data_IF_437870460003
#
_entry.id   IF_437870460003
#
_cell.length_a   1.000
_cell.length_b   1.000
_cell.length_c   1.000
_cell.angle_alpha   90.00
_cell.angle_beta   90.00
_cell.angle_gamma   90.00
#
_symmetry.space_group_name_H-M   'P 1'
#
loop_
_entity.id
_entity.type
_entity.pdbx_description
1 polymer ?
#
# COMPACT_ATOMS: atom_id res chain seq x y z
N UNK A 1 -26.98 36.53 35.31
CA UNK A 1 -27.92 35.04 35.31
C UNK A 1 -27.05 35.40 34.09
N UNK A 2 -26.53 34.40 33.37
CA UNK A 2 -25.75 34.09 32.43
C UNK A 2 -26.25 32.56 32.24
N UNK A 3 -26.70 32.54 30.82
CA UNK A 3 -27.24 31.05 30.29
C UNK A 3 -25.88 30.28 29.83
N UNK A 4 -25.77 28.62 30.73
CA UNK A 4 -24.73 27.78 29.88
C UNK A 4 -25.63 27.35 28.67
N UNK A 5 -25.40 27.18 27.52
CA UNK A 5 -25.78 26.76 26.78
C UNK A 5 -24.92 25.39 26.73
N UNK A 6 -25.46 24.17 27.10
CA UNK A 6 -25.25 22.98 26.87
C UNK A 6 -24.19 22.71 25.51
N UNK A 7 -23.08 22.23 26.04
CA UNK A 7 -22.60 21.49 24.11
C UNK A 7 -22.73 19.73 24.38
N UNK A 8 -23.83 19.81 23.62
CA UNK A 8 -23.69 18.11 23.46
C UNK A 8 -22.48 17.50 22.71
N UNK A 9 -21.82 16.65 23.41
CA UNK A 9 -20.80 15.95 23.01
C UNK A 9 -21.22 14.81 22.20
N UNK A 10 -20.93 14.28 20.75
CA UNK A 10 -21.27 13.46 20.14
C UNK A 10 -20.59 12.84 18.95
N UNK A 11 -18.95 12.59 18.76
CA UNK A 11 -18.25 11.39 17.93
C UNK A 11 -18.17 12.06 17.03
N UNK A 12 -16.53 12.42 16.64
CA UNK A 12 -15.42 11.68 16.02
C UNK A 12 -15.54 11.94 14.32
N UNK A 13 -14.90 13.17 13.97
CA UNK A 13 -14.78 13.44 12.52
C UNK A 13 -14.82 12.52 12.21
N UNK A 14 -15.46 11.91 10.40
CA UNK A 14 -14.95 11.56 9.49
C UNK A 14 -13.68 11.65 9.32
N UNK A 15 -13.71 10.48 9.63
CA UNK A 15 -11.69 10.60 8.80
C UNK A 15 -12.02 10.18 7.21
N UNK A 16 -11.77 11.26 7.26
CA UNK A 16 -12.02 11.60 5.55
C UNK A 16 -10.67 10.45 4.94
N UNK A 17 -11.52 9.79 3.78
CA UNK A 17 -11.78 8.41 3.28
C UNK A 17 -10.53 8.94 2.05
N UNK A 18 -9.32 8.78 2.30
CA UNK A 18 -8.30 8.96 1.41
C UNK A 18 -8.27 8.19 0.42
N UNK A 19 -8.54 8.05 -0.79
CA UNK A 19 -7.91 7.57 -1.83
C UNK A 19 -9.34 7.05 -3.34
N UNK A 20 -9.53 6.91 -3.89
CA UNK A 20 -10.76 5.68 -4.74
C UNK A 20 -10.55 4.66 -4.17
N UNK A 21 -12.24 4.37 -4.13
CA UNK A 21 -12.48 2.68 -3.75
C UNK A 21 -11.83 1.82 -4.92
N UNK A 22 -10.63 1.89 -4.63
CA UNK A 22 -10.03 0.68 -5.87
C UNK A 22 -10.48 -0.59 -5.38
N UNK A 23 -11.48 -1.46 -5.48
CA UNK A 23 -12.22 -2.72 -5.35
C UNK A 23 -10.68 -3.14 -5.05
N UNK A 24 -10.80 -4.47 -3.96
CA UNK A 24 -9.26 -5.42 -4.13
C UNK A 24 -9.66 -6.29 -4.94
N UNK A 25 -8.86 -5.88 -6.26
CA UNK A 25 -8.64 -6.72 -7.16
C UNK A 25 -7.24 -7.42 -6.66
N UNK A 26 -6.93 -8.32 -6.75
CA UNK A 26 -5.54 -9.45 -6.14
C UNK A 26 -5.11 -8.89 -6.93
N UNK A 27 -4.31 -7.49 -7.36
CA UNK A 27 -3.53 -7.70 -8.26
C UNK A 27 -1.95 -7.83 -8.22
N UNK A 28 -1.84 -8.13 -7.04
CA UNK A 28 -0.12 -8.10 -6.60
C UNK A 28 -0.40 -9.91 -6.00
N UNK A 29 0.02 -10.97 -6.62
CA UNK A 29 0.60 -11.89 -6.05
C UNK A 29 1.29 -12.65 -6.20
N UNK A 30 2.20 -14.04 -5.57
CA UNK A 30 2.75 -14.73 -5.76
C UNK A 30 3.13 -15.28 -7.61
N UNK A 31 3.99 -15.19 -8.25
CA UNK A 31 3.99 -15.72 -9.58
C UNK A 31 3.48 -14.94 -10.63
N UNK A 32 3.50 -14.13 -10.82
CA UNK A 32 2.77 -12.84 -11.54
C UNK A 32 3.63 -12.89 -12.74
N UNK A 33 3.49 -12.87 -13.70
CA UNK A 33 4.38 -12.11 -15.05
C UNK A 33 5.15 -10.81 -14.57
N UNK A 34 6.52 -10.94 -15.05
CA UNK A 34 7.23 -9.59 -14.20
C UNK A 34 6.35 -8.05 -15.29
N UNK A 35 6.56 -8.73 -16.72
CA UNK A 35 5.24 -7.01 -16.87
C UNK A 35 3.95 -6.77 -16.26
N UNK A 36 3.84 -7.75 -16.02
CA UNK A 36 2.45 -7.16 -15.26
C UNK A 36 2.76 -6.56 -13.60
N UNK A 37 3.53 -7.07 -12.90
CA UNK A 37 4.10 -6.51 -12.13
C UNK A 37 3.98 -5.04 -12.61
N UNK A 38 4.98 -4.87 -13.69
CA UNK A 38 5.69 -3.43 -13.79
C UNK A 38 4.53 -2.43 -14.18
N UNK A 39 3.46 -2.95 -14.62
CA UNK A 39 2.75 -2.36 -15.16
C UNK A 39 2.01 -1.48 -14.53
N UNK A 40 1.47 -2.52 -13.11
CA UNK A 40 0.62 -1.68 -12.07
C UNK A 40 1.64 -1.09 -10.98
N UNK A 41 2.84 -1.01 -11.02
CA UNK A 41 3.49 -0.25 -9.94
C UNK A 41 3.64 1.08 -10.61
N UNK A 42 3.52 0.97 -12.21
CA UNK A 42 3.66 2.17 -12.91
C UNK A 42 2.51 3.21 -12.79
N UNK A 43 1.05 2.05 -12.78
CA UNK A 43 0.26 2.63 -12.42
C UNK A 43 -0.21 3.58 -11.64
N UNK A 44 0.35 2.87 -10.08
CA UNK A 44 0.10 3.71 -8.97
C UNK A 44 0.94 4.65 -8.85
N UNK A 45 2.61 4.50 -9.50
CA UNK A 45 3.48 5.67 -9.74
C UNK A 45 2.88 7.05 -10.12
N UNK A 46 1.89 6.90 -11.09
CA UNK A 46 1.21 7.72 -11.34
C UNK A 46 -0.16 8.56 -10.59
N UNK A 47 -0.30 7.95 -9.72
CA UNK A 47 -1.41 8.45 -8.89
C UNK A 47 -1.24 9.67 -8.44
N UNK A 48 -2.30 10.82 -8.25
CA UNK A 48 -1.89 12.20 -7.45
C UNK A 48 -1.52 11.49 -6.18
N UNK A 49 -0.39 12.78 -5.47
CA UNK A 49 0.25 12.94 -4.85
C UNK A 49 1.27 11.35 -4.20
N UNK A 50 1.50 10.84 -5.10
CA UNK A 50 2.23 9.34 -5.18
C UNK A 50 3.71 9.69 -4.13
N UNK A 51 4.44 11.20 -5.06
CA UNK A 51 5.42 10.91 -4.78
C UNK A 51 5.93 12.03 -3.54
N UNK A 52 4.57 12.82 -3.04
CA UNK A 52 4.73 13.47 -1.69
C UNK A 52 4.33 12.50 -0.63
N UNK A 53 3.98 11.02 -0.84
CA UNK A 53 4.16 10.07 0.43
C UNK A 53 5.41 9.42 0.77
N UNK A 54 5.45 9.37 2.66
CA UNK A 54 6.47 8.66 2.12
C UNK A 54 6.62 7.06 1.52
N UNK A 55 7.83 6.71 1.79
CA UNK A 55 7.67 5.56 1.19
C UNK A 55 7.19 4.50 2.00
N UNK A 56 6.68 4.09 3.35
CA UNK A 56 6.50 3.15 3.84
C UNK A 56 4.72 3.38 3.62
N UNK A 57 4.30 4.17 3.24
CA UNK A 57 3.11 4.59 2.68
C UNK A 57 2.87 4.32 1.63
N UNK A 58 3.83 4.34 0.09
CA UNK A 58 3.67 4.29 -0.88
C UNK A 58 3.56 2.26 -1.14
N UNK A 59 4.66 1.90 -0.21
CA UNK A 59 4.12 0.22 0.03
C UNK A 59 2.95 -0.49 0.59
N UNK A 60 3.20 0.53 1.24
CA UNK A 60 1.42 0.26 2.27
C UNK A 60 0.16 0.16 0.91
N UNK A 61 0.12 1.20 -0.06
CA UNK A 61 -1.09 1.41 -0.91
C UNK A 61 -0.37 -0.05 -1.52
N UNK A 62 0.58 -0.30 -2.00
CA UNK A 62 0.88 -1.51 -3.16
C UNK A 62 0.17 -3.03 -1.78
N UNK A 63 0.76 -3.17 -0.91
CA UNK A 63 0.44 -4.09 0.31
C UNK A 63 -1.37 -3.75 -0.16
N UNK A 64 -1.86 -3.06 -0.11
CA UNK A 64 -3.37 -3.10 0.17
C UNK A 64 -4.46 -3.43 -0.80
N UNK A 65 -3.35 -3.67 -2.52
CA UNK A 65 -3.99 -4.55 -3.35
C UNK A 65 -3.54 -6.00 -3.88
N UNK A 66 -2.69 -5.96 -2.80
CA UNK A 66 -1.97 -7.43 -3.05
C UNK A 66 -3.05 -8.74 -2.44
N UNK A 67 -2.76 -10.21 -2.71
CA UNK A 67 -3.42 -10.83 -2.04
C UNK A 67 -2.66 -11.10 -0.51
N UNK A 68 -3.88 -11.58 0.10
CA UNK A 68 -3.27 -11.96 1.96
C UNK A 68 -2.35 -12.29 2.03
N UNK A 69 -1.66 -13.38 1.32
CA UNK A 69 -0.41 -13.69 1.20
C UNK A 69 0.63 -13.05 1.15
N UNK A 70 0.36 -12.00 0.15
CA UNK A 70 1.06 -10.41 -0.22
C UNK A 70 1.18 -9.56 0.93
N UNK A 71 0.09 -9.25 1.41
CA UNK A 71 0.13 -8.38 2.66
C UNK A 71 0.43 -9.11 3.73
N UNK A 72 0.62 -10.59 3.99
CA UNK A 72 1.54 -11.20 5.03
C UNK A 72 2.95 -10.86 4.84
N UNK A 73 3.81 -11.31 3.64
CA UNK A 73 4.77 -10.86 3.38
C UNK A 73 5.46 -9.68 3.73
N UNK A 74 4.50 -8.50 3.39
CA UNK A 74 4.97 -6.96 3.79
C UNK A 74 5.07 -7.01 5.30
N UNK A 75 4.23 -7.26 5.79
CA UNK A 75 3.96 -7.54 7.08
C UNK A 75 4.93 -7.63 7.61
N UNK A 76 5.53 -8.80 7.46
CA UNK A 76 6.64 -9.92 7.55
C UNK A 76 7.90 -8.97 7.83
N UNK A 77 7.99 -8.26 6.65
CA UNK A 77 9.21 -7.30 6.39
C UNK A 77 9.28 -6.29 6.72
N UNK A 78 7.94 -5.60 7.70
CA UNK A 78 7.44 -4.56 8.40
C UNK A 78 8.28 -4.65 9.88
N UNK A 79 7.88 -5.57 9.93
CA UNK A 79 8.33 -5.95 11.65
C UNK A 79 9.36 -6.45 11.60
N UNK A 80 10.34 -7.29 10.84
CA UNK A 80 12.21 -7.43 11.10
C UNK A 80 12.90 -6.33 10.73
N UNK A 81 11.98 -4.70 10.15
CA UNK A 81 12.64 -3.78 9.42
C UNK A 81 13.58 -3.54 7.80
N UNK A 82 12.75 -4.53 7.29
CA UNK A 82 13.59 -5.42 6.24
C UNK A 82 12.84 -4.29 4.77
N UNK A 83 11.79 -3.55 5.52
CA UNK A 83 11.30 -2.86 4.59
C UNK A 83 12.59 -2.01 3.77
N UNK A 84 11.81 -1.86 2.11
CA UNK A 84 12.94 -1.18 1.19
C UNK A 84 13.32 0.89 1.48
N UNK A 85 14.45 1.20 1.88
CA UNK A 85 14.30 2.60 1.96
C UNK A 85 13.64 3.92 1.54
N UNK A 86 13.78 3.24 0.02
CA UNK A 86 13.76 3.79 -1.34
C UNK A 86 12.59 3.08 -2.39
N UNK A 87 11.86 3.88 -2.98
CA UNK A 87 10.98 3.13 -3.90
C UNK A 87 11.76 2.10 -5.03
N UNK A 88 12.54 2.90 -5.47
CA UNK A 88 13.48 1.83 -6.49
C UNK A 88 13.97 0.44 -6.09
N UNK A 89 14.19 0.33 -5.25
CA UNK A 89 14.37 -1.19 -4.09
C UNK A 89 13.27 -1.44 -4.12
N UNK A 90 12.62 -0.98 -3.67
CA UNK A 90 11.10 -1.73 -3.70
C UNK A 90 10.41 -2.29 -4.67
N UNK A 91 10.62 -1.61 -5.55
CA UNK A 91 10.48 -2.40 -7.41
C UNK A 91 11.19 -2.89 -7.64
N UNK A 92 12.95 -2.96 -7.42
CA UNK A 92 13.59 -4.57 -7.37
C UNK A 92 13.61 -5.60 -6.32
N UNK A 93 12.95 -5.38 -5.37
CA UNK A 93 12.77 -6.43 -4.45
C UNK A 93 11.28 -6.78 -5.24
N UNK A 94 10.49 -6.59 -5.57
CA UNK A 94 9.19 -7.11 -6.44
C UNK A 94 9.41 -7.99 -7.51
N UNK A 95 10.62 -7.17 -8.17
CA UNK A 95 10.55 -7.63 -9.62
C UNK A 95 11.35 -9.44 -8.79
N UNK A 96 12.51 -9.38 -8.13
CA UNK A 96 12.81 -10.76 -7.24
C UNK A 96 12.26 -11.57 -7.05
N UNK A 97 11.07 -11.18 -5.67
CA UNK A 97 9.78 -11.73 -5.60
C UNK A 97 9.25 -12.79 -6.56
N UNK A 98 9.08 -11.37 -7.96
CA UNK A 98 8.56 -12.13 -9.17
C UNK A 98 9.13 -13.25 -9.87
N UNK A 99 10.13 -13.61 -9.83
CA UNK A 99 10.75 -14.04 -10.39
C UNK A 99 11.59 -15.20 -10.04
N UNK A 100 11.32 -16.03 -9.01
CA UNK A 100 11.98 -17.24 -7.69
C UNK A 100 11.58 -18.23 -8.44
N UNK A 101 10.36 -18.44 -9.45
CA UNK A 101 10.44 -19.64 -10.09
C UNK A 101 10.23 -20.08 -11.41
N UNK A 102 11.54 -19.02 -12.08
CA UNK A 102 11.51 -19.63 -13.85
C UNK A 102 12.70 -20.66 -13.83
N UNK A 103 13.36 -20.91 -12.32
CA UNK A 103 14.35 -22.00 -12.39
C UNK A 103 14.08 -23.80 -11.53
N UNK A 104 12.76 -23.74 -11.34
CA UNK A 104 12.01 -25.04 -10.99
C UNK A 104 11.53 -26.03 -12.51
#
# INVERSE_FOLDING_TARGET
MIELQENPTGKVGSREHWGPKRTQHNIFKKNRKEIKVRLELFLIEGENNFEEKSIRAQIYEVAYLGSDEFKNWVYDLGINKMLPSDWEEFKEMMWNSAQMQELS
#
